data_IF_155694736509
#
_entry.id   IF_155694736509
#
_cell.length_a   1.000
_cell.length_b   1.000
_cell.length_c   1.000
_cell.angle_alpha   90.00
_cell.angle_beta   90.00
_cell.angle_gamma   90.00
#
_symmetry.space_group_name_H-M   'P 1'
#
loop_
_entity.id
_entity.type
_entity.pdbx_description
1 polymer ?
#
# COMPACT_ATOMS: atom_id res chain seq x y z
N UNK A 1 -24.61 -17.79 13.20
CA UNK A 1 -22.88 -17.01 13.22
C UNK A 1 -22.89 -15.87 12.67
N UNK A 2 -22.55 -14.77 13.38
CA UNK A 2 -22.63 -13.84 12.53
C UNK A 2 -21.58 -13.20 11.70
N UNK A 3 -21.62 -13.00 10.81
CA UNK A 3 -21.20 -12.55 9.20
C UNK A 3 -19.63 -11.31 9.41
N UNK A 4 -18.48 -11.67 10.28
CA UNK A 4 -18.06 -10.66 11.00
C UNK A 4 -16.75 -9.76 9.76
N UNK A 5 -17.32 -10.13 8.54
CA UNK A 5 -16.64 -9.86 7.60
C UNK A 5 -15.75 -8.21 6.84
N UNK A 6 -16.24 -7.34 7.45
CA UNK A 6 -16.18 -5.71 7.20
C UNK A 6 -15.92 -5.56 8.52
N UNK A 7 -14.89 -5.34 8.86
CA UNK A 7 -14.77 -4.00 10.52
C UNK A 7 -14.03 -3.43 9.45
N UNK A 8 -15.30 -2.19 8.99
CA UNK A 8 -14.97 -1.18 8.81
C UNK A 8 -14.18 0.10 10.05
N UNK A 9 -13.26 0.92 9.32
CA UNK A 9 -12.34 1.52 10.84
C UNK A 9 -13.90 2.31 11.37
N UNK A 10 -13.80 1.84 12.73
CA UNK A 10 -14.09 2.59 13.63
C UNK A 10 -13.90 4.27 13.57
N UNK A 11 -14.60 5.33 12.51
CA UNK A 11 -14.01 6.59 13.25
C UNK A 11 -13.13 6.83 14.53
N UNK A 12 -12.48 6.46 15.26
CA UNK A 12 -11.75 6.56 16.86
C UNK A 12 -11.04 8.39 16.57
N UNK A 13 -11.55 9.01 17.21
CA UNK A 13 -10.83 10.25 17.47
C UNK A 13 -9.78 10.10 18.15
N UNK A 14 -8.81 8.94 18.04
CA UNK A 14 -7.87 8.72 19.02
C UNK A 14 -6.61 9.28 17.81
N UNK A 15 -6.25 9.78 18.92
CA UNK A 15 -4.60 9.90 18.36
C UNK A 15 -2.93 9.10 18.77
N UNK A 16 -3.42 7.93 18.82
CA UNK A 16 -3.21 6.63 19.29
C UNK A 16 -2.30 5.96 17.98
N UNK A 17 -2.78 6.44 16.63
CA UNK A 17 -1.92 6.43 15.15
C UNK A 17 -1.06 7.33 15.29
N UNK A 18 -1.27 8.39 15.58
CA UNK A 18 0.17 9.88 15.38
C UNK A 18 1.01 8.55 16.06
N UNK A 19 0.39 9.02 17.98
CA UNK A 19 1.45 8.44 19.00
C UNK A 19 2.21 7.47 18.78
N UNK A 20 1.97 6.25 17.85
CA UNK A 20 2.66 5.10 17.82
C UNK A 20 3.57 5.68 16.82
N UNK A 21 3.12 5.94 15.70
CA UNK A 21 3.86 6.50 14.61
C UNK A 21 5.09 7.41 15.12
N UNK A 22 4.90 8.81 16.07
CA UNK A 22 5.60 9.16 16.76
C UNK A 22 6.84 8.43 17.73
N UNK A 23 6.18 7.53 18.40
CA UNK A 23 7.20 6.79 19.00
C UNK A 23 7.95 5.98 18.20
N UNK A 24 7.61 5.60 17.58
CA UNK A 24 8.13 4.45 16.37
C UNK A 24 9.40 5.50 16.10
N UNK A 25 9.02 6.41 15.07
CA UNK A 25 10.27 7.14 14.47
C UNK A 25 11.30 7.87 15.28
N UNK A 26 10.71 8.20 16.47
CA UNK A 26 11.41 8.55 17.40
C UNK A 26 12.36 7.31 17.88
N UNK A 27 12.09 6.00 18.06
CA UNK A 27 13.03 4.80 18.45
C UNK A 27 13.99 4.54 17.38
N UNK A 28 13.42 4.79 16.23
CA UNK A 28 14.71 4.79 14.68
C UNK A 28 15.24 5.46 15.33
N UNK A 29 15.08 7.14 14.83
CA UNK A 29 16.00 8.09 15.43
C UNK A 29 17.17 7.86 16.11
N UNK A 30 16.93 7.64 17.56
CA UNK A 30 17.47 7.42 18.10
C UNK A 30 18.42 6.28 18.50
N UNK A 31 17.90 4.81 17.60
CA UNK A 31 18.73 3.78 17.14
C UNK A 31 20.03 4.20 16.24
N UNK A 32 19.08 5.10 14.98
CA UNK A 32 20.61 5.21 14.15
C UNK A 32 21.61 6.31 14.68
N UNK A 33 21.06 7.30 15.75
CA UNK A 33 21.78 8.23 16.96
C UNK A 33 22.85 7.62 17.79
N UNK A 34 22.32 6.52 18.15
CA UNK A 34 23.07 5.56 19.33
C UNK A 34 24.36 4.89 18.79
N UNK A 35 23.72 4.16 17.41
CA UNK A 35 24.83 3.54 16.73
C UNK A 35 25.89 4.15 16.07
N UNK A 36 25.47 5.65 15.37
CA UNK A 36 25.80 6.53 14.67
C UNK A 36 27.59 7.19 16.30
N UNK A 37 27.34 6.77 17.34
CA UNK A 37 28.13 6.90 17.91
C UNK A 37 28.89 5.76 18.44
N UNK A 38 28.92 4.42 18.02
CA UNK A 38 29.54 3.30 18.38
C UNK A 38 31.09 3.61 17.35
N UNK A 39 32.16 3.90 18.39
CA UNK A 39 33.35 3.94 17.77
C UNK A 39 33.61 3.63 16.80
N UNK A 40 34.10 4.82 15.46
CA UNK A 40 35.00 4.49 14.15
C UNK A 40 36.27 4.00 14.61
N UNK A 41 36.78 3.02 13.69
CA UNK A 41 38.18 2.15 13.78
C UNK A 41 38.22 2.08 12.06
N UNK A 42 38.51 2.92 11.63
CA UNK A 42 39.24 2.27 10.22
C UNK A 42 39.21 3.92 9.16
N UNK A 43 39.38 3.54 8.04
CA UNK A 43 39.07 4.45 6.92
C UNK A 43 37.48 4.73 7.04
N UNK A 44 37.28 6.39 6.81
CA UNK A 44 35.60 7.26 6.57
C UNK A 44 34.78 5.94 5.41
N UNK A 45 35.28 5.96 4.52
CA UNK A 45 34.66 5.11 3.41
C UNK A 45 34.53 3.65 3.96
N UNK A 46 34.94 2.84 4.35
CA UNK A 46 35.24 1.59 4.85
C UNK A 46 33.74 1.76 6.07
N UNK A 47 34.32 2.27 7.16
CA UNK A 47 33.10 2.58 8.32
C UNK A 47 31.80 2.64 7.44
N UNK A 48 32.19 4.03 7.11
CA UNK A 48 30.43 4.26 6.02
C UNK A 48 30.00 3.42 5.34
N UNK A 49 30.64 2.63 4.43
CA UNK A 49 29.98 1.35 3.61
C UNK A 49 29.58 0.48 3.55
N UNK A 50 30.94 -0.36 4.86
CA UNK A 50 31.08 -1.44 5.07
C UNK A 50 30.82 -2.43 6.25
N UNK A 51 30.50 -0.59 7.12
CA UNK A 51 30.43 -1.08 8.94
C UNK A 51 31.64 -1.67 9.57
N UNK A 52 32.98 -1.52 8.66
CA UNK A 52 34.13 -2.23 9.12
C UNK A 52 34.30 -4.00 9.19
N UNK A 53 33.28 -4.47 8.85
CA UNK A 53 32.97 -6.06 8.22
C UNK A 53 33.14 -6.74 9.33
N UNK A 54 32.54 -6.47 10.63
CA UNK A 54 32.30 -6.59 11.53
C UNK A 54 30.92 -7.27 12.36
N UNK A 55 29.88 -6.95 11.47
CA UNK A 55 28.66 -7.13 11.66
C UNK A 55 28.20 -9.01 12.53
N UNK A 56 27.69 -9.00 12.99
CA UNK A 56 27.11 -10.14 13.39
C UNK A 56 26.66 -11.16 12.15
N UNK A 57 26.08 -12.21 11.66
CA UNK A 57 25.68 -12.98 10.73
C UNK A 57 24.21 -12.90 10.88
N UNK A 58 23.69 -12.86 11.88
CA UNK A 58 22.04 -12.69 12.29
C UNK A 58 21.80 -11.52 12.08
N UNK A 59 22.34 -9.85 12.04
CA UNK A 59 21.95 -8.74 12.36
C UNK A 59 22.40 -8.87 10.47
N UNK A 60 23.39 -9.09 9.60
CA UNK A 60 23.12 -9.05 8.20
C UNK A 60 22.17 -10.23 7.69
N UNK A 61 21.84 -11.16 7.89
CA UNK A 61 20.79 -11.92 7.75
C UNK A 61 19.23 -10.83 7.96
N UNK A 62 19.27 -10.46 8.75
CA UNK A 62 17.68 -9.67 9.35
C UNK A 62 17.71 -8.26 8.49
N UNK A 63 19.03 -7.63 8.40
CA UNK A 63 18.80 -6.56 7.64
C UNK A 63 18.78 -6.70 5.66
N UNK A 64 19.47 -8.15 5.60
CA UNK A 64 18.82 -8.57 4.16
C UNK A 64 17.28 -8.89 4.31
N UNK A 65 16.75 -9.35 4.76
CA UNK A 65 15.13 -10.12 5.00
C UNK A 65 14.69 -8.59 5.13
N UNK A 66 14.99 -7.44 5.73
CA UNK A 66 14.16 -6.43 6.10
C UNK A 66 14.55 -5.27 4.59
N UNK A 67 15.66 -5.13 4.11
CA UNK A 67 15.71 -4.65 2.29
C UNK A 67 15.00 -5.30 1.52
N UNK A 68 14.67 -6.85 1.86
CA UNK A 68 13.88 -7.43 0.49
C UNK A 68 12.16 -7.18 0.76
N UNK A 69 11.87 -6.94 1.86
CA UNK A 69 10.86 -6.29 1.94
C UNK A 69 10.24 -5.01 2.14
N UNK A 70 10.14 -4.55 0.93
CA UNK A 70 9.73 -3.28 0.31
C UNK A 70 8.29 -2.91 0.72
N UNK A 71 8.17 -1.63 0.70
CA UNK A 71 6.59 -1.08 1.28
C UNK A 71 5.51 -1.63 -0.46
N UNK A 72 6.40 -1.96 -1.75
CA UNK A 72 5.47 -2.32 -2.42
C UNK A 72 5.44 -4.09 -2.08
N UNK A 73 6.30 -4.54 -1.50
CA UNK A 73 6.18 -5.59 -0.77
C UNK A 73 4.57 -5.93 0.49
N UNK A 74 4.50 -5.10 1.14
CA UNK A 74 3.16 -4.89 2.30
C UNK A 74 1.87 -4.43 2.00
N UNK A 75 2.46 -3.41 0.58
CA UNK A 75 0.44 -2.86 -0.10
C UNK A 75 0.64 -3.72 -1.44
N UNK A 76 1.18 -3.57 -2.16
CA UNK A 76 1.53 -4.08 -3.73
C UNK A 76 0.88 -5.93 -3.74
N UNK A 77 1.90 -6.44 -2.93
CA UNK A 77 1.37 -7.60 -2.96
C UNK A 77 -0.08 -8.44 -2.31
N UNK A 78 -0.66 -7.57 -0.70
CA UNK A 78 -1.69 -8.21 -0.74
C UNK A 78 -2.73 -7.39 -1.40
N UNK A 79 -2.22 -5.97 -2.44
CA UNK A 79 -3.63 -5.63 -3.00
C UNK A 79 -4.01 -6.40 -4.39
N UNK A 80 -2.81 -6.79 -4.33
CA UNK A 80 -2.47 -7.93 -6.03
C UNK A 80 -3.44 -8.92 -5.94
N UNK A 81 -3.02 -9.77 -4.54
CA UNK A 81 -3.95 -10.97 -3.80
C UNK A 81 -5.33 -10.85 -3.65
N UNK A 82 -5.45 -9.52 -2.91
CA UNK A 82 -6.81 -9.67 -2.88
C UNK A 82 -7.93 -8.88 -3.97
N UNK A 83 -7.49 -8.62 -5.09
CA UNK A 83 -7.80 -8.45 -6.56
C UNK A 83 -7.84 -9.43 -7.73
N UNK A 84 -6.99 -10.48 -7.23
CA UNK A 84 -6.90 -11.61 -8.11
C UNK A 84 -6.92 -12.95 -7.33
N UNK A 85 -6.85 -13.39 -6.37
CA UNK A 85 -7.11 -14.06 -5.40
C UNK A 85 -5.70 -15.47 -5.19
N UNK A 86 -6.02 -16.30 -4.56
CA UNK A 86 -5.01 -17.52 -4.39
C UNK A 86 -4.39 -18.00 -5.13
N UNK A 87 -4.74 -17.53 -6.60
CA UNK A 87 -3.55 -18.07 -7.91
C UNK A 87 -2.39 -17.31 -7.46
N UNK A 88 -2.64 -15.69 -7.69
CA UNK A 88 -1.25 -14.62 -7.36
C UNK A 88 -0.65 -14.75 -6.18
N UNK A 89 -0.94 -15.08 -5.23
CA UNK A 89 -0.65 -15.59 -3.66
C UNK A 89 0.21 -16.58 -3.74
N UNK A 90 0.00 -17.59 -4.54
CA UNK A 90 0.38 -18.79 -4.51
C UNK A 90 2.03 -18.49 -5.63
N UNK A 91 1.66 -17.89 -6.79
CA UNK A 91 2.35 -17.64 -7.77
C UNK A 91 4.02 -16.45 -6.81
N UNK A 92 3.39 -15.28 -5.65
CA UNK A 92 3.98 -14.74 -5.20
C UNK A 92 4.78 -15.35 -4.61
N UNK A 93 4.28 -15.97 -3.69
CA UNK A 93 5.10 -17.01 -2.59
C UNK A 93 6.07 -17.62 -3.11
N UNK A 94 5.66 -18.36 -4.09
CA UNK A 94 6.88 -19.09 -5.21
C UNK A 94 7.97 -18.56 -5.38
N UNK A 95 8.15 -17.17 -5.98
CA UNK A 95 9.45 -16.80 -6.36
C UNK A 95 10.12 -15.53 -4.93
N UNK A 96 9.58 -15.70 -3.94
CA UNK A 96 10.25 -14.84 -2.63
C UNK A 96 11.25 -15.66 -2.36
N UNK A 97 11.16 -16.67 -2.58
CA UNK A 97 12.70 -17.91 -1.79
C UNK A 97 13.84 -17.44 -3.23
N UNK A 98 13.27 -16.68 -4.25
CA UNK A 98 14.40 -16.48 -4.98
C UNK A 98 15.78 -15.82 -4.37
N UNK A 99 15.52 -14.30 -3.90
CA UNK A 99 16.47 -13.66 -3.22
C UNK A 99 16.95 -14.28 -2.06
N UNK A 100 16.55 -15.62 -1.31
CA UNK A 100 17.37 -16.11 -0.31
C UNK A 100 18.29 -17.10 -1.40
N UNK A 101 17.74 -17.76 -1.83
CA UNK A 101 18.49 -18.36 -2.65
C UNK A 101 19.80 -17.92 -3.32
N UNK A 102 19.11 -16.66 -3.83
CA UNK A 102 20.17 -15.80 -4.47
C UNK A 102 21.54 -15.74 -3.43
N UNK A 103 21.28 -14.82 -2.46
CA UNK A 103 22.28 -15.22 -1.32
C UNK A 103 22.91 -15.66 -1.06
N UNK A 104 22.06 -17.06 -0.85
CA UNK A 104 22.99 -18.17 -0.25
C UNK A 104 24.50 -18.51 -1.28
N UNK A 105 24.01 -18.57 -2.71
CA UNK A 105 24.86 -18.87 -3.82
C UNK A 105 25.97 -18.18 -4.29
N UNK A 106 25.49 -16.52 -4.16
CA UNK A 106 26.24 -15.73 -4.88
C UNK A 106 27.28 -14.95 -3.70
N UNK A 107 26.75 -14.58 -2.35
CA UNK A 107 27.20 -13.60 -0.85
C UNK A 107 28.48 -13.72 -0.99
N UNK A 108 28.88 -15.24 -0.51
CA UNK A 108 30.06 -15.66 -0.40
C UNK A 108 31.09 -15.57 -1.21
N UNK A 109 30.56 -15.78 -2.44
CA UNK A 109 31.62 -15.54 -3.55
C UNK A 109 31.74 -14.17 -3.99
N UNK A 110 30.94 -13.27 -3.75
CA UNK A 110 31.37 -11.99 -3.70
C UNK A 110 31.98 -11.47 -3.16
N UNK A 111 31.39 -11.45 -1.59
CA UNK A 111 32.15 -10.90 -0.56
C UNK A 111 33.90 -11.33 -0.37
N UNK A 112 34.14 -12.66 -0.95
CA UNK A 112 35.75 -12.91 -1.31
C UNK A 112 36.63 -12.46 -2.43
N UNK A 113 36.05 -11.85 -3.14
CA UNK A 113 36.20 -11.34 -4.24
C UNK A 113 36.28 -10.38 -4.27
N UNK A 114 35.46 -9.00 -3.61
CA UNK A 114 35.68 -8.19 -2.83
C UNK A 114 36.54 -7.54 -1.77
N UNK A 115 36.88 -8.41 -1.12
CA UNK A 115 38.00 -8.50 0.08
C UNK A 115 39.78 -9.10 -1.04
N UNK A 116 39.93 -9.33 -2.32
CA UNK A 116 40.79 -9.55 -3.01
C UNK A 116 41.03 -8.07 -3.54
N UNK A 117 39.91 -7.82 -4.20
CA UNK A 117 39.78 -6.43 -5.14
C UNK A 117 40.09 -5.33 -4.13
N UNK A 118 39.88 -4.93 -2.66
CA UNK A 118 39.44 -4.07 -1.82
C UNK A 118 38.09 -3.11 -2.53
N UNK A 119 37.41 -3.87 -3.48
CA UNK A 119 35.92 -3.32 -3.62
C UNK A 119 34.84 -3.17 -2.72
N UNK A 120 34.63 -1.84 -2.78
CA UNK A 120 33.34 -1.70 -2.02
C UNK A 120 32.08 -1.69 -2.54
N UNK A 121 31.92 -1.89 -3.50
CA UNK A 121 30.61 -1.57 -4.63
C UNK A 121 30.28 -3.13 -5.07
N UNK A 122 29.07 -3.29 -5.80
CA UNK A 122 29.35 -3.90 -7.00
C UNK A 122 29.99 -3.82 -8.46
N UNK A 123 29.50 -2.30 -8.46
CA UNK A 123 30.56 -1.90 -10.49
C UNK A 123 31.85 -1.92 -9.97
N UNK A 124 32.44 -1.53 -8.59
CA UNK A 124 33.79 -1.76 -8.59
C UNK A 124 34.20 -2.91 -8.66
N UNK A 125 33.65 -4.03 -8.21
CA UNK A 125 33.89 -5.40 -8.58
C UNK A 125 34.13 -5.61 -9.99
N UNK A 126 32.69 -5.31 -10.59
CA UNK A 126 33.22 -5.70 -12.12
C UNK A 126 34.03 -4.86 -12.95
N UNK A 127 34.05 -3.63 -12.59
CA UNK A 127 35.68 -2.96 -13.00
C UNK A 127 36.92 -3.76 -12.78
N UNK A 128 36.89 -4.52 -11.84
CA UNK A 128 38.23 -5.21 -11.41
C UNK A 128 38.36 -6.70 -12.36
N UNK A 129 37.03 -7.30 -12.65
CA UNK A 129 37.07 -8.00 -12.71
C UNK A 129 37.37 -8.24 -14.25
N UNK A 130 37.17 -7.07 -14.94
CA UNK A 130 36.79 -6.87 -16.19
C UNK A 130 37.89 -6.04 -16.77
N UNK A 131 38.46 -5.20 -15.66
CA UNK A 131 39.83 -4.36 -15.79
C UNK A 131 39.51 -3.07 -16.41
N UNK A 132 38.04 -3.13 -16.70
CA UNK A 132 37.39 -1.92 -17.25
C UNK A 132 36.45 -0.89 -16.92
N UNK A 133 36.69 0.56 -17.00
CA UNK A 133 36.31 1.67 -16.59
C UNK A 133 34.83 1.79 -16.87
N UNK A 134 34.61 1.14 -18.32
CA UNK A 134 33.22 1.56 -18.86
C UNK A 134 32.46 0.64 -18.37
N UNK A 135 32.81 -0.80 -17.87
CA UNK A 135 31.99 -2.03 -17.17
C UNK A 135 31.57 -1.12 -15.68
N UNK A 136 32.05 -0.75 -15.38
CA UNK A 136 32.01 0.13 -13.52
C UNK A 136 31.02 1.07 -14.01
N UNK A 137 31.09 2.02 -15.20
CA UNK A 137 30.45 2.89 -15.38
C UNK A 137 28.74 2.82 -15.90
N UNK A 138 28.95 1.71 -16.43
CA UNK A 138 27.76 0.82 -17.07
C UNK A 138 26.81 0.25 -16.01
N UNK A 139 27.23 -0.12 -15.23
CA UNK A 139 26.56 -0.49 -14.22
C UNK A 139 26.32 0.33 -12.93
N UNK A 140 27.09 1.24 -12.83
CA UNK A 140 26.72 2.82 -11.68
C UNK A 140 25.39 3.03 -12.31
N UNK A 141 25.57 3.54 -13.54
CA UNK A 141 24.53 4.19 -14.36
C UNK A 141 23.27 3.69 -14.19
N UNK A 142 23.32 1.60 -14.44
CA UNK A 142 22.05 1.09 -14.12
C UNK A 142 21.20 1.16 -13.38
N UNK A 143 22.22 1.32 -11.64
CA UNK A 143 21.86 0.95 -10.69
C UNK A 143 21.22 2.12 -10.25
N UNK A 144 21.75 3.29 -10.57
CA UNK A 144 21.14 4.58 -10.39
C UNK A 144 19.88 4.99 -10.71
N UNK A 145 19.36 4.49 -11.80
CA UNK A 145 18.42 4.27 -13.19
C UNK A 145 17.35 3.76 -12.58
N UNK A 146 17.78 2.22 -12.65
CA UNK A 146 16.36 1.72 -11.60
C UNK A 146 16.45 2.03 -10.24
N UNK A 147 17.29 2.11 -9.64
CA UNK A 147 16.98 2.71 -8.21
C UNK A 147 15.94 3.63 -8.32
N UNK A 148 15.97 4.45 -9.11
CA UNK A 148 15.15 5.78 -9.07
C UNK A 148 14.05 5.35 -9.13
N UNK A 149 13.13 4.31 -10.28
CA UNK A 149 12.25 4.03 -9.77
C UNK A 149 11.69 3.03 -9.02
N UNK A 150 13.20 2.55 -8.62
CA UNK A 150 12.86 1.70 -7.21
C UNK A 150 11.62 2.57 -5.71
N UNK A 151 12.55 3.54 -5.75
CA UNK A 151 12.31 4.68 -4.43
C UNK A 151 11.39 5.57 -4.75
N UNK A 152 10.90 5.82 -6.10
CA UNK A 152 9.60 6.51 -6.24
C UNK A 152 8.37 5.50 -6.04
N UNK A 153 8.40 3.89 -6.36
CA UNK A 153 7.43 3.16 -5.31
C UNK A 153 7.34 3.48 -4.35
N UNK A 154 8.74 3.30 -4.03
CA UNK A 154 8.50 3.02 -2.08
C UNK A 154 7.89 4.37 -1.36
N UNK A 155 8.75 5.80 -2.05
CA UNK A 155 8.01 6.75 -1.37
C UNK A 155 6.90 6.92 -1.40
N UNK A 156 5.79 6.51 -2.72
CA UNK A 156 4.68 6.64 -2.71
C UNK A 156 3.67 5.51 -1.80
N UNK A 157 4.37 4.66 -1.71
CA UNK A 157 3.72 3.34 -0.66
C UNK A 157 3.70 4.03 0.43
N UNK A 158 4.74 4.58 0.68
CA UNK A 158 5.08 5.14 2.82
C UNK A 158 4.01 6.45 2.70
N UNK A 159 3.72 6.85 1.92
CA UNK A 159 2.93 8.16 2.01
C UNK A 159 1.21 7.68 1.86
N UNK A 160 1.06 6.61 0.66
CA UNK A 160 0.05 6.07 1.18
C UNK A 160 -0.53 5.47 2.02
N UNK A 161 0.28 4.18 2.78
CA UNK A 161 0.13 4.04 4.26
C UNK A 161 -0.25 5.13 5.22
N UNK A 162 0.86 6.17 5.33
CA UNK A 162 0.58 7.16 6.50
C UNK A 162 -0.54 8.22 6.16
N UNK A 163 -0.61 8.21 5.33
CA UNK A 163 -2.26 8.85 4.72
C UNK A 163 -3.10 7.96 5.41
N UNK A 164 -3.83 6.55 4.93
CA UNK A 164 -4.39 5.95 5.22
C UNK A 164 -4.53 5.17 6.92
N UNK A 165 -3.40 5.40 7.48
CA UNK A 165 -3.58 5.69 9.02
C UNK A 165 -3.58 6.75 9.66
N UNK A 166 -3.80 8.21 8.85
CA UNK A 166 -4.06 9.08 9.81
C UNK A 166 -5.02 10.05 9.47
N UNK A 167 -5.71 9.23 8.51
CA UNK A 167 -7.20 9.73 7.52
C UNK A 167 -8.03 10.36 8.62
N UNK A 168 -8.19 9.61 10.19
CA UNK A 168 -8.98 9.82 10.65
C UNK A 168 -8.45 10.69 11.74
N UNK A 169 -8.01 11.54 11.65
CA UNK A 169 -6.90 12.09 12.93
C UNK A 169 -7.24 13.68 12.82
N UNK A 170 -8.21 14.26 13.72
CA UNK A 170 -8.54 15.85 13.54
C UNK A 170 -6.90 16.35 13.33
N UNK A 171 -6.35 16.01 13.68
CA UNK A 171 -4.99 17.11 14.11
C UNK A 171 -3.99 16.95 12.22
N UNK A 172 -4.69 15.99 11.76
CA UNK A 172 -3.86 15.50 10.68
C UNK A 172 -4.90 16.13 9.72
N UNK A 173 -5.95 16.14 9.78
CA UNK A 173 -6.92 16.48 8.50
C UNK A 173 -6.68 18.34 8.39
N UNK A 174 -6.45 18.69 9.89
CA UNK A 174 -6.24 20.29 10.01
C UNK A 174 -4.97 20.44 9.52
N UNK A 175 -3.63 19.57 9.96
CA UNK A 175 -2.70 20.03 9.06
C UNK A 175 -2.73 20.03 7.43
N UNK A 176 -3.20 18.79 7.21
CA UNK A 176 -3.81 18.92 5.58
C UNK A 176 -4.29 20.43 5.05
N UNK A 177 -5.24 20.80 5.30
CA UNK A 177 -5.87 22.05 4.87
C UNK A 177 -4.74 23.05 4.80
N UNK A 178 -3.90 23.05 6.37
CA UNK A 178 -3.21 24.40 6.03
C UNK A 178 -2.07 23.80 4.79
N UNK A 179 -1.65 23.06 4.68
CA UNK A 179 -0.51 22.18 3.78
C UNK A 179 -1.00 22.38 1.78
N UNK A 180 -2.64 22.30 1.94
CA UNK A 180 -3.14 22.36 0.86
C UNK A 180 -2.97 23.96 0.32
N UNK A 181 -3.53 25.26 1.31
CA UNK A 181 -2.81 26.54 0.75
C UNK A 181 -1.92 26.93 0.40
N UNK A 182 -0.59 25.73 0.36
CA UNK A 182 0.46 26.26 0.22
C UNK A 182 1.12 25.47 -0.68
N UNK A 183 0.23 24.02 -0.86
CA UNK A 183 0.77 23.26 -2.10
C UNK A 183 0.04 23.61 -3.03
N UNK A 184 -1.04 24.30 -3.42
CA UNK A 184 -1.67 25.34 -4.63
C UNK A 184 -0.86 26.56 -5.01
N UNK A 185 0.29 26.94 -4.01
CA UNK A 185 0.61 28.10 -4.95
C UNK A 185 2.03 27.60 -5.58
N UNK A 186 2.59 26.07 -5.53
CA UNK A 186 3.96 25.72 -6.37
C UNK A 186 3.39 25.33 -7.76
N UNK A 187 3.84 25.46 -8.39
CA UNK A 187 3.72 25.52 -10.13
C UNK A 187 4.07 24.20 -10.99
N UNK A 188 4.64 23.37 -10.30
CA UNK A 188 4.79 22.12 -10.73
C UNK A 188 4.30 20.84 -9.72
N UNK A 189 3.23 21.22 -8.49
CA UNK A 189 2.37 20.39 -8.36
C UNK A 189 1.37 20.42 -8.91
N UNK A 190 0.69 19.58 -9.69
CA UNK A 190 -0.33 19.20 -10.20
C UNK A 190 -1.68 19.71 -8.98
N UNK A 191 -2.90 20.49 -9.45
CA UNK A 191 -4.19 20.63 -8.62
C UNK A 191 -4.67 19.52 -8.32
N UNK A 192 -4.27 18.39 -9.20
CA UNK A 192 -5.11 17.13 -9.04
C UNK A 192 -4.93 16.41 -7.77
N UNK A 193 -3.55 16.73 -7.31
CA UNK A 193 -3.35 15.69 -6.03
C UNK A 193 -3.44 16.17 -4.93
N UNK A 194 -4.10 15.19 -4.12
CA UNK A 194 -4.91 15.41 -2.68
C UNK A 194 -3.81 15.80 -1.88
N UNK A 195 -3.74 16.67 -0.72
CA UNK A 195 -3.07 17.39 -0.48
C UNK A 195 -2.85 16.63 1.04
N UNK A 196 -3.01 15.87 1.63
CA UNK A 196 -3.20 14.99 2.41
C UNK A 196 -2.17 13.76 2.30
N UNK A 197 -2.19 13.47 0.96
CA UNK A 197 -0.81 13.07 -0.05
C UNK A 197 0.39 13.71 0.19
N UNK A 198 0.53 14.66 -0.25
CA UNK A 198 1.35 15.30 -0.81
C UNK A 198 2.26 15.85 0.84
N UNK A 199 1.37 16.18 2.01
CA UNK A 199 1.97 16.22 3.30
C UNK A 199 2.44 14.81 3.42
N UNK A 200 1.88 13.72 3.49
CA UNK A 200 2.06 12.70 3.87
C UNK A 200 3.35 12.02 3.44
N UNK A 201 3.62 12.75 2.18
CA UNK A 201 4.48 12.07 1.16
C UNK A 201 6.06 13.14 1.55
N UNK A 202 5.85 13.91 1.66
CA UNK A 202 6.72 15.43 2.20
C UNK A 202 7.46 14.83 3.73
N UNK A 203 6.69 15.01 4.90
CA UNK A 203 6.63 13.72 6.07
C UNK A 203 7.81 12.96 5.36
N UNK A 204 7.10 11.76 4.89
CA UNK A 204 8.19 10.88 4.66
C UNK A 204 8.95 10.58 4.34
N UNK A 205 9.82 11.50 3.12
CA UNK A 205 10.64 12.08 2.47
C UNK A 205 11.74 12.58 3.60
N UNK A 206 11.34 13.34 3.94
CA UNK A 206 11.99 13.99 4.96
C UNK A 206 12.64 13.31 6.45
N UNK A 207 11.94 12.48 6.95
CA UNK A 207 12.51 11.29 7.51
C UNK A 207 13.38 10.59 6.94
N UNK A 208 13.24 9.77 5.95
CA UNK A 208 13.64 9.08 5.39
C UNK A 208 15.19 9.54 5.33
N UNK A 209 15.39 11.33 4.42
CA UNK A 209 16.64 11.33 3.95
C UNK A 209 17.18 11.71 5.61
N UNK A 210 16.89 12.60 6.81
CA UNK A 210 17.46 12.78 8.31
C UNK A 210 18.73 12.09 8.69
N UNK A 211 17.68 10.17 8.42
CA UNK A 211 18.30 9.41 9.32
C UNK A 211 19.17 8.62 8.34
N UNK A 212 18.75 8.36 6.76
CA UNK A 212 19.80 7.81 6.15
C UNK A 212 21.34 8.38 6.15
N UNK A 213 21.35 9.66 6.02
CA UNK A 213 22.56 10.95 5.80
C UNK A 213 23.37 10.67 7.15
N UNK A 214 22.66 10.76 8.53
CA UNK A 214 23.57 10.89 9.66
C UNK A 214 24.27 9.32 10.27
N UNK A 215 23.13 8.16 9.54
CA UNK A 215 23.25 6.93 10.27
C UNK A 215 24.87 6.60 9.84
N UNK A 216 25.12 6.10 8.42
CA UNK A 216 26.24 5.37 7.57
C UNK A 216 25.75 3.68 8.03
N UNK A 217 26.43 2.53 6.91
CA UNK A 217 25.95 1.51 7.08
C UNK A 217 25.55 0.77 8.46
N UNK A 218 25.90 1.33 9.47
CA UNK A 218 26.02 0.26 11.21
C UNK A 218 24.71 1.05 11.17
N UNK A 219 24.48 2.08 10.88
CA UNK A 219 23.06 2.55 11.60
C UNK A 219 21.71 2.34 10.90
N UNK A 220 22.16 1.88 9.63
CA UNK A 220 21.22 1.44 8.66
C UNK A 220 21.18 0.17 9.27
N UNK A 221 22.21 -0.55 9.18
CA UNK A 221 21.67 -2.33 9.68
C UNK A 221 21.49 -2.46 11.13
N UNK A 222 21.66 -1.54 12.01
CA UNK A 222 20.53 -1.59 13.66
C UNK A 222 19.06 -1.30 13.62
N UNK A 223 18.81 0.03 12.80
CA UNK A 223 17.35 0.35 12.57
C UNK A 223 16.91 -1.01 11.52
N UNK A 224 17.44 -1.49 10.60
CA UNK A 224 16.58 -2.48 9.77
C UNK A 224 16.29 -3.85 10.70
N UNK A 225 16.57 -3.91 11.45
CA UNK A 225 17.21 -5.41 12.51
C UNK A 225 15.79 -5.10 13.33
N UNK A 226 15.53 -3.63 13.75
CA UNK A 226 14.82 -3.16 14.39
C UNK A 226 13.77 -3.44 13.91
N UNK A 227 13.74 -3.04 12.48
CA UNK A 227 11.88 -3.27 11.47
C UNK A 227 11.98 -4.68 11.61
N UNK A 228 13.27 -5.02 10.97
CA UNK A 228 12.67 -6.53 11.02
C UNK A 228 12.02 -7.30 11.96
N UNK A 229 12.53 -7.14 13.33
CA UNK A 229 11.68 -7.47 14.17
C UNK A 229 10.38 -7.01 14.52
N UNK A 230 9.79 -5.89 14.38
CA UNK A 230 8.33 -5.39 14.17
C UNK A 230 7.57 -5.54 13.40
N UNK A 231 8.49 -6.07 11.70
CA UNK A 231 7.66 -6.94 10.80
C UNK A 231 7.75 -8.14 11.42
N UNK A 232 7.90 -8.96 11.93
CA UNK A 232 7.58 -10.47 12.29
C UNK A 232 6.81 -10.46 13.39
N UNK A 233 7.01 -9.41 14.00
CA UNK A 233 6.21 -9.58 15.43
C UNK A 233 4.52 -8.59 14.40
N UNK A 234 4.79 -8.13 13.86
CA UNK A 234 3.38 -7.71 13.07
C UNK A 234 2.80 -8.75 12.09
N UNK A 235 3.42 -9.73 11.69
CA UNK A 235 2.72 -10.51 11.06
C UNK A 235 2.71 -11.72 11.84
N UNK A 236 3.03 -12.02 12.72
CA UNK A 236 2.83 -13.03 13.81
C UNK A 236 1.39 -12.57 14.63
N UNK A 237 1.14 -11.39 14.99
CA UNK A 237 -0.29 -10.69 15.07
C UNK A 237 -1.04 -11.05 14.32
N UNK A 238 -1.09 -10.55 12.94
CA UNK A 238 -1.70 -9.97 12.24
C UNK A 238 -2.71 -11.40 11.54
N UNK A 239 -1.89 -12.28 11.20
CA UNK A 239 -2.07 -13.56 10.75
C UNK A 239 -3.26 -14.42 11.53
N UNK A 240 -2.98 -14.64 12.55
CA UNK A 240 -3.64 -15.82 13.26
C UNK A 240 -4.75 -14.69 13.84
N UNK A 241 -4.82 -13.20 14.05
CA UNK A 241 -6.07 -12.51 14.01
C UNK A 241 -6.83 -12.54 13.12
N UNK A 242 -6.74 -12.02 11.56
CA UNK A 242 -7.42 -12.33 10.26
C UNK A 242 -8.11 -13.50 10.38
N UNK A 243 -7.03 -14.83 10.67
CA UNK A 243 -7.57 -15.68 10.23
C UNK A 243 -8.43 -16.26 11.41
N UNK A 244 -8.49 -16.03 12.81
CA UNK A 244 -9.52 -16.47 13.92
C UNK A 244 -10.85 -15.64 13.36
N UNK A 245 -10.79 -14.41 13.19
CA UNK A 245 -12.47 -13.67 12.57
C UNK A 245 -12.59 -13.97 11.48
N UNK A 246 -12.05 -14.83 11.03
CA UNK A 246 -12.85 -15.70 8.82
C UNK A 246 -13.09 -17.14 9.61
N UNK A 247 -12.54 -17.46 10.76
CA UNK A 247 -13.08 -19.23 10.68
C UNK A 247 -11.90 -19.62 10.55
N UNK A 248 -11.11 -19.62 10.22
CA UNK A 248 -9.60 -20.76 10.08
C UNK A 248 -9.35 -20.18 8.12
N UNK A 249 -8.30 -20.83 8.04
CA UNK A 249 -7.82 -20.93 5.95
C UNK A 249 -9.31 -21.65 5.53
N UNK A 250 -9.39 -22.45 5.82
CA UNK A 250 -10.91 -23.61 5.09
C UNK A 250 -12.13 -22.45 5.04
N UNK A 251 -12.96 -21.92 6.01
CA UNK A 251 -13.89 -21.00 6.01
C UNK A 251 -13.31 -19.57 4.43
N UNK A 252 -12.87 -18.98 5.03
CA UNK A 252 -11.48 -18.23 4.08
C UNK A 252 -11.75 -18.50 2.54
N UNK A 253 -11.18 -20.35 2.27
CA UNK A 253 -11.09 -20.47 0.81
C UNK A 253 -12.84 -20.81 0.63
N UNK A 254 -13.42 -21.49 1.65
CA UNK A 254 -14.31 -21.80 1.29
C UNK A 254 -15.39 -20.23 0.65
N UNK A 255 -15.39 -19.46 1.31
CA UNK A 255 -16.04 -18.13 1.13
C UNK A 255 -15.60 -18.05 -0.41
N UNK A 256 -14.34 -17.79 -0.52
CA UNK A 256 -13.69 -17.30 -1.69
C UNK A 256 -13.98 -17.61 -2.55
N UNK A 257 -14.47 -19.39 -2.79
CA UNK A 257 -14.72 -20.06 -3.86
C UNK A 257 -16.04 -19.82 -3.88
N UNK A 258 -17.03 -19.08 -3.37
CA UNK A 258 -18.18 -18.61 -3.63
C UNK A 258 -18.72 -17.12 -3.90
N UNK A 259 -17.23 -16.20 -3.97
CA UNK A 259 -17.33 -14.80 -4.26
C UNK A 259 -17.24 -14.70 -5.69
N UNK A 260 -18.34 -13.24 -6.10
CA UNK A 260 -17.79 -12.94 -7.60
C UNK A 260 -17.12 -11.46 -6.80
N UNK A 261 -16.66 -11.72 -8.32
CA UNK A 261 -16.02 -9.51 -8.55
C UNK A 261 -17.13 -8.40 -8.41
N UNK A 262 -16.29 -7.76 -7.56
CA UNK A 262 -17.35 -6.53 -7.64
C UNK A 262 -17.61 -6.01 -8.95
N UNK A 263 -18.86 -5.17 -9.05
CA UNK A 263 -18.56 -4.46 -10.56
C UNK A 263 -18.71 -3.09 -9.68
N UNK A 264 -18.21 -2.13 -11.02
CA UNK A 264 -17.48 -0.59 -10.40
C UNK A 264 -19.38 0.05 -11.56
N UNK A 265 -20.18 0.80 -10.10
CA UNK A 265 -20.99 1.44 -11.01
C UNK A 265 -21.12 2.64 -10.45
N UNK A 266 -21.65 3.76 -11.33
CA UNK A 266 -22.01 5.26 -10.97
C UNK A 266 -23.44 5.58 -10.51
N UNK A 267 -23.57 6.31 -9.12
CA UNK A 267 -24.61 6.10 -8.72
C UNK A 267 -24.40 7.67 -8.34
N UNK A 268 -26.40 8.01 -7.86
CA UNK A 268 -26.98 9.70 -7.81
C UNK A 268 -27.10 9.16 -6.53
N UNK A 269 -26.78 9.77 -5.37
CA UNK A 269 -27.50 9.26 -4.19
C UNK A 269 -28.25 10.68 -3.54
N UNK A 270 -29.35 9.98 -2.70
CA UNK A 270 -30.00 11.12 -1.92
C UNK A 270 -29.61 10.83 -0.34
N UNK A 271 -29.36 11.85 0.34
CA UNK A 271 -29.53 11.59 1.48
C UNK A 271 -31.70 12.13 1.92
N UNK A 272 -31.80 10.75 2.73
CA UNK A 272 -33.41 11.10 3.39
C UNK A 272 -33.06 12.47 4.58
N UNK A 273 -32.10 12.63 5.28
CA UNK A 273 -32.38 13.32 6.37
C UNK A 273 -31.78 14.65 6.05
N UNK A 274 -31.54 15.17 4.50
CA UNK A 274 -31.28 16.63 4.03
C UNK A 274 -30.27 17.52 4.88
N UNK A 275 -28.74 16.79 5.77
CA UNK A 275 -27.68 16.95 6.62
C UNK A 275 -26.69 16.36 5.21
N UNK A 276 -25.44 17.86 5.18
CA UNK A 276 -24.89 18.00 4.28
C UNK A 276 -23.88 16.64 5.20
N UNK A 277 -23.61 15.76 4.63
CA UNK A 277 -21.95 14.82 5.37
C UNK A 277 -21.33 14.74 4.19
N UNK A 278 -19.66 14.90 4.71
CA UNK A 278 -18.58 14.82 4.04
C UNK A 278 -18.51 13.13 4.14
N UNK A 279 -18.55 12.17 2.87
CA UNK A 279 -18.38 10.90 3.14
C UNK A 279 -16.64 10.29 2.53
N UNK A 280 -15.68 10.09 3.51
CA UNK A 280 -14.68 9.46 2.75
C UNK A 280 -14.12 8.70 1.91
N UNK A 281 -13.71 8.56 0.78
CA UNK A 281 -12.99 7.22 0.07
C UNK A 281 -13.37 5.85 0.96
N UNK A 282 -13.47 4.84 0.40
CA UNK A 282 -13.51 3.43 0.50
C UNK A 282 -14.67 3.47 1.72
N UNK A 283 -16.01 4.53 2.21
CA UNK A 283 -17.07 4.44 3.25
C UNK A 283 -17.94 3.05 2.56
N UNK A 284 -18.29 2.44 3.42
CA UNK A 284 -19.61 1.37 2.71
C UNK A 284 -20.80 2.14 3.25
N UNK A 285 -21.67 2.22 2.45
CA UNK A 285 -23.26 2.63 2.38
C UNK A 285 -23.81 1.89 2.02
N UNK A 286 -24.94 2.23 2.46
CA UNK A 286 -26.93 0.79 2.19
C UNK A 286 -27.21 1.77 1.29
N UNK A 287 -27.45 1.46 0.50
CA UNK A 287 -28.69 2.57 -0.45
C UNK A 287 -29.58 1.69 -1.34
N UNK A 288 -30.92 2.01 -0.63
CA UNK A 288 -31.88 1.17 -1.20
C UNK A 288 -32.17 1.68 -2.83
N UNK A 289 -32.38 1.15 -3.92
CA UNK A 289 -32.85 1.56 -5.44
C UNK A 289 -34.52 1.13 -5.29
N UNK A 290 -35.02 2.57 -5.49
CA UNK A 290 -36.43 2.42 -6.30
C UNK A 290 -37.31 1.33 -6.50
N UNK A 291 -38.18 0.86 -6.00
CA UNK A 291 -38.97 0.08 -5.89
C UNK A 291 -38.06 -1.52 -5.61
N UNK A 292 -37.08 -1.26 -4.88
CA UNK A 292 -36.22 -2.86 -4.26
C UNK A 292 -36.90 -3.07 -2.97
N UNK A 293 -36.99 -3.97 -2.29
CA UNK A 293 -37.44 -4.13 -1.01
C UNK A 293 -35.92 -4.62 -0.66
N UNK A 294 -34.77 -5.04 -1.18
CA UNK A 294 -33.42 -5.11 -0.57
C UNK A 294 -32.68 -3.68 -0.73
N UNK A 295 -31.70 -3.71 0.46
CA UNK A 295 -31.01 -3.02 -0.02
C UNK A 295 -29.47 -3.07 -0.34
N UNK A 296 -28.50 -2.24 -1.40
CA UNK A 296 -27.87 -2.88 -2.06
C UNK A 296 -26.32 -2.05 -1.63
N UNK A 297 -25.25 -2.91 -0.85
CA UNK A 297 -24.33 -2.20 -0.53
C UNK A 297 -23.03 -2.15 -1.69
N UNK A 298 -22.98 -0.76 -1.41
CA UNK A 298 -22.06 -0.34 -1.78
C UNK A 298 -20.59 0.44 -1.42
N UNK A 299 -19.52 0.69 -1.40
CA UNK A 299 -18.30 0.86 -1.23
C UNK A 299 -17.69 1.94 -2.42
N UNK A 300 -17.44 3.24 -1.74
CA UNK A 300 -17.14 4.53 -2.57
C UNK A 300 -15.17 4.63 -3.03
N UNK A 301 -15.86 4.87 -4.44
CA UNK A 301 -14.20 4.99 -4.98
C UNK A 301 -13.89 6.17 -4.89
N UNK A 302 -14.60 7.26 -4.42
CA UNK A 302 -13.79 8.51 -4.44
C UNK A 302 -14.35 9.44 -3.04
N UNK A 303 -13.94 10.15 -2.59
CA UNK A 303 -14.17 10.81 -1.75
C UNK A 303 -16.05 12.30 -1.89
N UNK A 304 -16.88 11.94 -1.22
CA UNK A 304 -17.65 12.24 -1.97
C UNK A 304 -18.78 13.56 -0.81
N UNK A 305 -19.00 15.08 -1.21
CA UNK A 305 -19.88 15.78 -0.15
C UNK A 305 -20.96 15.33 -0.57
N UNK A 306 -21.89 15.19 0.31
CA UNK A 306 -23.60 14.91 -0.23
C UNK A 306 -23.66 16.50 -0.02
N UNK A 307 -24.63 17.62 -1.09
CA UNK A 307 -25.32 18.41 -0.52
C UNK A 307 -26.71 18.72 -0.05
N UNK A 308 -27.35 19.01 0.50
CA UNK A 308 -28.79 19.50 1.00
C UNK A 308 -29.78 19.20 -0.11
N UNK A 309 -30.77 19.03 0.44
CA UNK A 309 -31.84 18.23 -0.26
C UNK A 309 -32.38 19.96 -1.06
N UNK A 310 -32.09 20.09 -2.57
CA UNK A 310 -32.71 20.95 -2.67
C UNK A 310 -31.41 22.11 -3.38
N UNK A 311 -30.38 22.32 -3.00
CA UNK A 311 -29.39 23.11 -3.41
C UNK A 311 -28.36 22.46 -4.71
N UNK A 312 -28.44 23.69 -5.58
CA UNK A 312 -27.75 22.96 -7.00
C UNK A 312 -26.42 22.77 -6.68
N UNK A 313 -25.47 21.63 -7.29
CA UNK A 313 -24.00 22.00 -6.99
C UNK A 313 -23.34 23.29 -7.40
N UNK A 314 -22.48 23.04 -6.15
CA UNK A 314 -21.84 24.76 -6.07
C UNK A 314 -20.90 24.50 -8.03
N UNK A 315 -21.11 25.89 -8.38
CA UNK A 315 -20.99 26.21 -9.87
C UNK A 315 -19.25 26.02 -10.27
N UNK A 316 -18.79 25.43 -9.37
CA UNK A 316 -17.77 25.51 -9.80
C UNK A 316 -16.53 24.14 -10.29
N UNK A 317 -17.27 23.91 -11.50
CA UNK A 317 -17.22 22.31 -12.28
C UNK A 317 -17.83 22.87 -13.72
N UNK A 318 -17.16 22.96 -14.89
CA UNK A 318 -17.70 23.41 -16.21
C UNK A 318 -18.82 23.22 -16.47
N UNK A 319 -19.57 24.56 -16.76
CA UNK A 319 -21.08 24.38 -17.32
C UNK A 319 -21.28 23.57 -18.70
N UNK A 320 -21.95 22.61 -19.05
CA UNK A 320 -22.56 22.45 -20.05
C UNK A 320 -23.41 21.01 -19.60
N UNK A 321 -24.14 21.02 -18.40
CA UNK A 321 -24.72 19.88 -18.32
C UNK A 321 -26.16 20.31 -17.03
N UNK A 322 -27.75 21.20 -16.66
CA UNK A 322 -28.30 21.38 -16.23
C UNK A 322 -29.06 19.70 -15.35
N UNK A 323 -28.44 18.71 -15.65
CA UNK A 323 -28.87 17.24 -14.94
C UNK A 323 -27.23 16.77 -14.41
N UNK A 324 -26.41 18.11 -13.81
CA UNK A 324 -25.21 17.37 -13.03
C UNK A 324 -25.58 17.13 -11.33
N UNK A 325 -26.44 15.65 -11.51
CA UNK A 325 -26.28 14.62 -10.75
C UNK A 325 -24.95 14.59 -10.61
N UNK A 326 -24.05 14.41 -9.33
CA UNK A 326 -23.10 13.82 -8.84
C UNK A 326 -22.81 12.22 -9.22
N UNK A 327 -22.10 11.59 -10.46
CA UNK A 327 -22.17 10.76 -10.73
C UNK A 327 -20.85 10.46 -9.43
N UNK A 328 -21.34 9.66 -8.68
CA UNK A 328 -20.67 8.60 -7.64
C UNK A 328 -19.67 7.49 -8.40
N UNK A 329 -18.34 7.43 -8.35
CA UNK A 329 -18.01 6.21 -8.49
C UNK A 329 -17.71 5.42 -7.21
N UNK A 330 -18.58 3.77 -7.51
CA UNK A 330 -18.60 2.78 -6.35
C UNK A 330 -18.51 1.77 -6.86
N UNK A 331 -17.88 0.47 -6.00
CA UNK A 331 -17.83 -0.61 -6.18
C UNK A 331 -19.49 -1.02 -5.38
N UNK A 332 -20.31 -1.94 -6.32
CA UNK A 332 -21.44 -2.70 -5.75
C UNK A 332 -20.80 -3.53 -5.55
N UNK A 333 -21.07 -4.26 -3.92
CA UNK A 333 -21.05 -5.81 -3.61
C UNK A 333 -21.67 -6.81 -3.87
N UNK A 334 -21.29 -7.91 -4.13
CA UNK A 334 -22.27 -9.13 -4.41
C UNK A 334 -22.80 -9.68 -2.78
N UNK A 335 -23.24 -8.69 -1.44
CA UNK A 335 -23.86 -9.06 -0.12
C UNK A 335 -24.68 -8.22 0.13
N UNK A 336 -25.59 -8.37 0.36
CA UNK A 336 -26.60 -7.97 1.29
C UNK A 336 -25.90 -7.15 2.29
N UNK A 337 -26.79 -6.00 3.21
CA UNK A 337 -26.14 -5.45 3.99
C UNK A 337 -26.79 -6.34 5.54
N UNK A 338 -27.38 -7.24 5.62
CA UNK A 338 -27.53 -8.38 6.32
C UNK A 338 -26.49 -9.25 6.72
N UNK A 339 -25.63 -9.20 5.66
CA UNK A 339 -24.79 -10.13 5.87
C UNK A 339 -23.56 -9.10 6.60
N UNK A 340 -23.34 -8.01 7.12
CA UNK A 340 -22.35 -7.23 7.58
C UNK A 340 -23.17 -6.79 9.13
N UNK A 341 -22.44 -6.49 9.98
CA UNK A 341 -22.60 -5.57 10.89
C UNK A 341 -23.13 -3.90 10.51
N UNK A 342 -24.49 -3.59 10.90
CA UNK A 342 -24.72 -2.18 11.12
C UNK A 342 -23.79 -1.10 11.56
N UNK A 343 -23.10 -1.08 12.31
CA UNK A 343 -22.13 -0.59 13.14
C UNK A 343 -20.70 -0.45 11.55
N UNK A 344 -20.64 -0.80 10.58
CA UNK A 344 -20.24 -0.13 9.56
C UNK A 344 -20.85 0.05 8.23
N UNK A 345 -22.07 -0.10 8.00
CA UNK A 345 -22.56 0.15 7.13
C UNK A 345 -23.01 1.72 7.24
N UNK A 346 -22.89 3.25 6.52
CA UNK A 346 -23.82 4.18 6.69
C UNK A 346 -25.27 3.97 6.07
N UNK A 347 -26.43 3.78 6.97
CA UNK A 347 -27.94 3.81 6.21
C UNK A 347 -28.11 5.31 6.24
N UNK A 348 -29.68 5.11 5.52
CA UNK A 348 -30.26 6.45 5.03
C UNK A 348 -29.99 6.84 3.87
N UNK A 349 -29.23 6.34 3.42
CA UNK A 349 -29.22 6.37 1.62
C UNK A 349 -30.13 6.05 1.12
N UNK A 350 -31.12 6.70 -0.40
CA UNK A 350 -31.64 6.63 -1.37
C UNK A 350 -30.81 6.84 -2.30
N UNK A 351 -31.48 5.74 -3.71
CA UNK A 351 -30.74 6.00 -4.58
C UNK A 351 -31.84 6.58 -5.86
N UNK A 352 -31.06 8.14 -6.17
CA UNK A 352 -32.10 8.68 -7.51
C UNK A 352 -32.43 7.94 -8.76
N UNK A 353 -31.50 7.14 -8.96
CA UNK A 353 -31.49 6.40 -10.31
C UNK A 353 -31.22 5.41 -10.26
N UNK A 354 -31.16 4.07 -10.79
CA UNK A 354 -30.64 2.91 -10.90
C UNK A 354 -29.57 3.14 -11.38
N UNK A 355 -28.28 2.44 -10.43
CA UNK A 355 -27.08 2.21 -10.52
C UNK A 355 -26.32 1.82 -11.75
N UNK A 356 -25.80 2.83 -12.49
CA UNK A 356 -25.16 2.52 -13.99
C UNK A 356 -24.14 1.85 -13.86
N UNK A 357 -24.14 0.47 -14.56
CA UNK A 357 -23.05 0.13 -14.46
C UNK A 357 -21.73 0.65 -15.41
N UNK A 358 -20.56 1.06 -14.74
CA UNK A 358 -19.63 1.78 -15.85
C UNK A 358 -18.20 0.40 -16.31
N UNK A 359 -17.78 -0.42 -15.66
CA UNK A 359 -17.33 -1.58 -15.75
C UNK A 359 -17.48 -2.78 -15.53
N UNK A 360 -17.71 -3.71 -16.09
CA UNK A 360 -17.22 -5.03 -15.60
C UNK A 360 -16.15 -5.71 -16.28
N UNK A 361 -16.43 -6.88 -15.72
CA UNK A 361 -14.85 -7.61 -15.44
C UNK A 361 -15.03 -8.43 -16.97
N UNK A 362 -13.70 -8.24 -17.42
CA UNK A 362 -13.30 -8.77 -18.98
C UNK A 362 -13.20 -10.33 -18.57
N UNK A 363 -12.88 -10.49 -17.69
CA UNK A 363 -13.12 -12.10 -16.95
C UNK A 363 -13.21 -12.36 -15.51
N UNK A 364 -14.29 -13.02 -15.22
CA UNK A 364 -15.07 -13.85 -14.13
C UNK A 364 -16.16 -12.77 -13.85
N UNK A 365 -16.24 -11.95 -14.49
CA UNK A 365 -17.92 -11.36 -14.22
C UNK A 365 -18.86 -12.37 -13.45
N UNK A 366 -19.18 -12.34 -13.03
CA UNK A 366 -20.34 -13.31 -12.30
C UNK A 366 -20.24 -14.75 -11.92
N UNK A 367 -18.87 -15.10 -12.19
CA UNK A 367 -18.15 -16.46 -12.07
C UNK A 367 -17.49 -16.70 -10.58
N UNK A 368 -18.68 -17.29 -9.82
CA UNK A 368 -18.38 -18.29 -8.30
C UNK A 368 -16.74 -18.61 -8.71
N UNK A 369 -15.81 -18.81 -7.68
CA UNK A 369 -14.77 -19.47 -7.83
C UNK A 369 -13.83 -18.77 -8.05
N UNK A 370 -13.70 -17.67 -9.04
CA UNK A 370 -12.58 -17.14 -9.80
C UNK A 370 -11.43 -16.68 -9.33
N UNK A 371 -11.51 -16.62 -7.78
CA UNK A 371 -10.42 -16.32 -7.30
C UNK A 371 -9.76 -17.34 -6.49
N UNK A 372 -10.41 -18.64 -6.64
CA UNK A 372 -9.40 -19.79 -6.05
C UNK A 372 -8.89 -20.41 -7.22
N UNK A 373 -9.30 -20.36 -8.40
CA UNK A 373 -8.74 -21.23 -9.89
C UNK A 373 -8.11 -20.34 -10.76
N UNK A 374 -7.40 -20.94 -11.71
CA UNK A 374 -6.72 -20.30 -12.87
C UNK A 374 -7.34 -19.96 -13.97
N UNK A 375 -7.83 -19.88 -14.59
CA UNK A 375 -7.05 -17.82 -14.52
C UNK A 375 -7.98 -17.35 -13.57
N UNK A 376 -7.44 -15.95 -13.11
CA UNK A 376 -7.79 -15.48 -11.87
C UNK A 376 -8.56 -14.10 -12.71
N UNK A 377 -9.51 -13.31 -11.60
CA UNK A 377 -10.51 -12.50 -12.31
C UNK A 377 -9.50 -11.29 -13.25
N UNK A 378 -10.08 -10.81 -14.09
CA UNK A 378 -9.16 -9.60 -14.88
C UNK A 378 -10.26 -8.75 -15.41
N UNK A 379 -10.19 -7.44 -14.80
CA UNK A 379 -10.35 -6.62 -15.69
C UNK A 379 -11.03 -5.80 -16.97
N UNK A 380 -9.41 -6.30 -17.59
CA UNK A 380 -8.78 -6.09 -19.19
C UNK A 380 -8.95 -7.15 -19.80
N UNK A 381 -8.10 -7.97 -19.40
CA UNK A 381 -8.08 -9.15 -20.54
C UNK A 381 -9.08 -10.52 -20.46
N UNK A 382 -9.50 -10.32 -21.40
CA UNK A 382 -10.85 -11.58 -21.84
C UNK A 382 -10.01 -13.34 -21.36
N UNK A 383 -8.88 -13.54 -21.44
CA UNK A 383 -8.11 -14.51 -21.21
C UNK A 383 -8.25 -14.81 -19.63
N UNK A 384 -8.04 -13.97 -18.78
CA UNK A 384 -8.23 -14.17 -17.38
C UNK A 384 -6.64 -13.80 -16.65
N UNK A 385 -6.95 -13.30 -16.07
CA UNK A 385 -5.11 -12.87 -15.37
C UNK A 385 -4.42 -14.09 -14.99
N UNK A 386 -2.98 -14.49 -15.68
CA UNK A 386 -2.48 -15.78 -15.78
C UNK A 386 -3.05 -16.60 -16.40
N UNK A 387 -3.35 -16.30 -17.53
CA UNK A 387 -3.56 -17.95 -17.90
C UNK A 387 -2.22 -19.14 -18.05
N UNK A 388 -2.80 -20.27 -18.19
CA UNK A 388 -1.76 -21.12 -18.15
C UNK A 388 -0.50 -21.22 -18.88
N UNK A 389 -0.70 -20.64 -19.91
CA UNK A 389 0.26 -20.08 -21.27
C UNK A 389 1.54 -19.01 -20.39
N UNK A 390 1.15 -18.12 -19.70
CA UNK A 390 1.40 -17.07 -19.03
C UNK A 390 2.50 -17.81 -17.55
N UNK A 391 1.97 -18.84 -17.04
CA UNK A 391 2.72 -19.39 -16.20
C UNK A 391 3.61 -19.80 -16.18
N UNK A 392 3.80 -20.52 -17.68
CA UNK A 392 5.35 -21.04 -17.85
C UNK A 392 6.42 -20.43 -18.44
N UNK A 393 5.95 -19.15 -18.53
CA UNK A 393 6.99 -17.56 -19.12
C UNK A 393 7.34 -17.30 -18.10
#
# INVERSE_FOLDING_TARGET
MDNIWLVAQQPSNSNSAIVAFAIYTALVLLLAWLSSRITKKGSFLSEYFLGGRNLGVWAFALTFAATSASGGSFIGFPSLVYTHGWSLALWISSYMLMPLVALGLLAKRLNQLARKTDSITIPDLLRARFESPIFGLIATVLIVFFMTFNLIAQFKGGSVILQTLLSDVPLFQTASLMFASVATQLPFIGTDVDPSYLLCLCVFAVAVVVYTTYGGFRAVVWTDVLQGFVMVLGILLLLPMTLSLVGGLHNATSDLATTSPPVRVALQLQRTDGTVEYLPKNKLIAATSPGAEQALLFRLAEPVNILPSGQAAPSDADTSDPTASHKIAALQLPLTPAEIKHEFVLEGFALSTAPETVAEYSYGHEQAGVYTSLPGPSPSEPAGFLPISVALS
#
